data_IF_916863455486
#
_entry.id   IF_916863455486
#
_cell.length_a   1.000
_cell.length_b   1.000
_cell.length_c   1.000
_cell.angle_alpha   90.00
_cell.angle_beta   90.00
_cell.angle_gamma   90.00
#
_symmetry.space_group_name_H-M   'P 1'
#
loop_
_entity.id
_entity.type
_entity.pdbx_description
1 polymer ?
#
# COMPACT_ATOMS: atom_id res chain seq x y z
N UNK A 1 30.25 9.40 -7.93
CA UNK A 1 28.56 8.95 -7.86
C UNK A 1 27.89 8.73 -6.46
N UNK A 2 27.54 9.96 -6.04
CA UNK A 2 26.95 10.30 -4.51
C UNK A 2 25.57 9.40 -4.42
N UNK A 3 26.23 8.38 -3.92
CA UNK A 3 25.07 7.52 -3.15
C UNK A 3 23.78 8.57 -2.40
N UNK A 4 22.85 8.80 -2.92
CA UNK A 4 21.82 10.04 -2.31
C UNK A 4 21.28 9.06 -1.06
N UNK A 5 22.00 9.57 0.12
CA UNK A 5 21.68 9.21 1.54
C UNK A 5 20.50 10.15 2.01
N UNK A 6 19.96 9.13 2.89
CA UNK A 6 18.78 10.36 3.28
C UNK A 6 19.75 11.37 4.58
N UNK A 7 19.42 12.19 4.10
CA UNK A 7 19.33 13.72 4.62
C UNK A 7 20.04 13.67 6.17
N UNK A 8 21.22 14.33 6.90
CA UNK A 8 21.68 14.05 7.93
C UNK A 8 21.15 14.59 9.16
N UNK A 9 21.40 14.62 9.56
CA UNK A 9 20.50 15.56 10.90
C UNK A 9 21.24 17.07 11.07
N UNK A 10 22.14 17.42 10.57
CA UNK A 10 22.14 18.83 10.36
C UNK A 10 21.73 19.18 9.03
N UNK A 11 22.26 18.46 8.37
CA UNK A 11 21.04 19.19 7.07
C UNK A 11 19.67 19.29 7.42
N UNK A 12 18.85 18.68 8.19
CA UNK A 12 17.79 18.85 8.24
C UNK A 12 17.53 20.03 9.78
N UNK A 13 18.62 20.61 10.66
CA UNK A 13 18.83 21.22 11.38
C UNK A 13 18.64 22.74 10.23
N UNK A 14 19.72 22.74 9.02
CA UNK A 14 19.80 24.40 8.02
C UNK A 14 18.48 24.27 7.28
N UNK A 15 17.89 23.22 6.95
CA UNK A 15 16.15 23.41 6.75
C UNK A 15 15.11 23.40 7.77
N UNK A 16 15.14 23.05 8.97
CA UNK A 16 14.44 24.02 10.09
C UNK A 16 14.56 25.22 10.44
N UNK A 17 16.02 25.80 9.99
CA UNK A 17 16.64 26.46 10.42
C UNK A 17 16.12 28.10 8.83
N UNK A 18 16.32 26.76 8.06
CA UNK A 18 15.73 28.06 6.60
C UNK A 18 14.34 28.47 6.46
N UNK A 19 13.43 27.49 7.42
CA UNK A 19 11.89 27.76 7.44
C UNK A 19 11.40 28.54 8.44
N UNK A 20 12.53 28.68 9.50
CA UNK A 20 12.01 29.22 10.57
C UNK A 20 10.99 28.37 11.20
N UNK A 21 11.28 27.25 11.51
CA UNK A 21 10.42 25.97 12.08
C UNK A 21 11.43 25.01 13.20
N UNK A 22 10.50 25.15 14.41
CA UNK A 22 11.21 24.01 15.49
C UNK A 22 11.03 22.51 14.69
N UNK A 23 10.36 22.80 14.30
CA UNK A 23 10.15 21.17 13.59
C UNK A 23 9.42 20.62 12.03
N UNK A 24 10.18 19.47 11.63
CA UNK A 24 9.43 18.46 10.18
C UNK A 24 8.89 17.59 10.08
N UNK A 25 7.55 17.88 9.47
CA UNK A 25 6.79 16.61 9.33
C UNK A 25 7.57 15.54 7.92
N UNK A 26 7.14 14.50 8.18
CA UNK A 26 6.71 13.36 7.28
C UNK A 26 5.50 13.36 6.77
N UNK A 27 4.94 12.72 5.33
CA UNK A 27 3.83 11.79 5.36
C UNK A 27 3.91 10.78 6.08
N UNK A 28 4.68 9.86 6.50
CA UNK A 28 4.46 8.93 7.47
C UNK A 28 4.16 9.28 9.14
N UNK A 29 4.75 10.10 9.48
CA UNK A 29 4.63 10.90 10.94
C UNK A 29 2.92 11.31 11.01
N UNK A 30 2.93 12.01 9.38
CA UNK A 30 1.40 12.64 9.79
C UNK A 30 0.43 11.25 9.65
N UNK A 31 0.70 10.39 8.95
CA UNK A 31 -0.30 9.33 8.30
C UNK A 31 -0.22 8.34 9.89
N UNK A 32 0.48 7.89 10.20
CA UNK A 32 0.72 7.64 11.96
C UNK A 32 -0.55 8.06 12.84
N UNK A 33 -0.54 9.38 12.72
CA UNK A 33 -1.76 9.81 13.80
C UNK A 33 -2.82 9.52 13.10
N UNK A 34 -3.12 9.52 11.82
CA UNK A 34 -4.44 9.51 11.21
C UNK A 34 -5.10 8.10 11.40
N UNK A 35 -3.52 7.36 11.15
CA UNK A 35 -4.31 5.68 11.29
C UNK A 35 -4.57 5.54 13.34
N UNK A 36 -3.42 5.90 13.71
CA UNK A 36 -3.81 5.78 15.28
C UNK A 36 -3.23 6.65 16.17
N UNK A 37 -3.84 7.67 16.82
CA UNK A 37 -2.87 9.08 17.34
C UNK A 37 -2.35 8.00 18.68
N UNK A 38 -2.63 6.55 19.09
CA UNK A 38 -1.68 6.27 20.54
C UNK A 38 -0.65 5.49 19.90
N UNK A 39 -0.33 4.79 18.79
CA UNK A 39 1.07 4.29 17.99
C UNK A 39 1.43 6.04 17.80
N UNK A 40 1.34 6.84 17.19
CA UNK A 40 2.00 8.05 16.55
C UNK A 40 2.60 8.44 18.07
N UNK A 41 1.38 8.54 19.76
CA UNK A 41 2.33 8.73 20.86
C UNK A 41 3.14 7.73 21.20
N UNK A 42 3.19 6.36 21.11
CA UNK A 42 4.67 5.92 21.41
C UNK A 42 5.62 6.19 20.62
N UNK A 43 5.41 6.12 19.45
CA UNK A 43 6.33 6.45 18.26
C UNK A 43 6.99 7.45 18.59
N UNK A 44 6.83 8.68 18.42
CA UNK A 44 6.78 9.98 18.34
C UNK A 44 6.44 11.26 19.62
N UNK A 45 6.44 10.74 20.33
CA UNK A 45 6.06 11.26 21.37
C UNK A 45 7.05 10.29 22.67
N UNK A 46 6.49 9.00 22.96
CA UNK A 46 7.09 8.53 23.96
C UNK A 46 8.45 7.89 23.49
N UNK A 47 8.83 7.70 21.84
CA UNK A 47 9.98 6.78 21.46
C UNK A 47 9.88 5.79 22.06
N UNK A 48 9.02 4.88 22.03
CA UNK A 48 8.81 3.37 22.72
C UNK A 48 9.33 2.39 21.77
N UNK A 49 10.57 1.70 21.39
CA UNK A 49 10.93 0.72 20.91
C UNK A 49 9.69 0.07 19.85
N UNK A 50 9.43 -0.18 18.80
CA UNK A 50 8.50 -1.05 18.22
C UNK A 50 8.60 -2.79 18.83
N UNK A 51 8.08 -3.35 18.73
CA UNK A 51 7.87 -4.85 19.37
C UNK A 51 7.45 -5.87 18.45
N UNK A 52 7.24 -5.25 17.50
CA UNK A 52 6.80 -6.63 15.96
C UNK A 52 7.90 -6.14 15.28
N UNK A 53 8.63 -6.87 14.71
CA UNK A 53 9.33 -7.18 13.52
C UNK A 53 8.49 -7.98 11.98
N UNK A 54 7.84 -8.52 12.55
CA UNK A 54 7.21 -9.71 11.88
C UNK A 54 6.39 -9.78 10.74
N UNK A 55 5.88 -8.61 10.23
CA UNK A 55 5.13 -8.14 9.05
C UNK A 55 5.80 -8.25 7.82
N UNK A 56 5.39 -9.28 7.13
CA UNK A 56 6.05 -9.56 5.67
C UNK A 56 5.69 -8.62 4.67
N UNK A 57 4.77 -7.55 4.57
CA UNK A 57 4.24 -6.39 4.30
C UNK A 57 5.40 -5.48 3.84
N UNK A 58 5.79 -5.13 5.33
CA UNK A 58 7.29 -3.77 5.47
C UNK A 58 8.00 -4.05 4.27
N UNK A 59 8.26 -5.83 4.66
CA UNK A 59 9.78 -6.58 4.23
C UNK A 59 9.66 -6.39 2.68
N UNK A 60 8.76 -6.59 1.78
CA UNK A 60 8.08 -7.46 0.90
C UNK A 60 7.88 -5.92 -0.21
N UNK A 61 7.55 -5.23 0.86
CA UNK A 61 7.59 -3.79 0.23
C UNK A 61 8.76 -2.95 -0.16
N UNK A 62 9.37 -2.67 1.10
CA UNK A 62 11.15 -2.17 0.93
C UNK A 62 11.74 -2.80 0.14
N UNK A 63 11.65 -4.30 0.03
CA UNK A 63 12.41 -4.94 -1.12
C UNK A 63 12.42 -4.78 -2.64
N UNK A 64 10.94 -4.43 -2.48
CA UNK A 64 10.77 -3.93 -4.15
C UNK A 64 10.82 -2.87 -4.43
N UNK A 65 11.08 -1.91 -4.01
CA UNK A 65 11.33 -0.51 -3.79
C UNK A 65 12.88 -0.58 -4.27
N UNK A 66 13.46 -1.53 -3.30
CA UNK A 66 15.40 -1.71 -3.38
C UNK A 66 15.56 -2.06 -4.85
N UNK A 67 14.56 -2.92 -5.30
CA UNK A 67 15.19 -3.52 -6.65
C UNK A 67 15.06 -2.74 -7.60
N UNK A 68 13.66 -2.01 -7.77
CA UNK A 68 13.30 -1.07 -8.88
C UNK A 68 14.43 0.43 -8.41
N UNK A 69 14.63 0.65 -7.14
CA UNK A 69 15.94 1.60 -7.32
C UNK A 69 17.12 1.63 -8.05
N UNK A 70 17.69 0.40 -7.52
CA UNK A 70 18.71 -0.48 -8.38
C UNK A 70 18.85 -0.26 -9.53
N UNK A 71 17.42 -1.07 -10.07
CA UNK A 71 17.31 -0.89 -11.33
C UNK A 71 17.31 0.38 -12.48
N UNK A 72 16.81 1.59 -11.97
CA UNK A 72 16.90 2.97 -12.31
C UNK A 72 17.86 3.66 -12.26
N UNK A 73 19.09 3.04 -10.76
CA UNK A 73 20.16 3.79 -10.86
C UNK A 73 21.15 2.65 -11.58
N UNK A 74 21.08 2.12 -12.28
CA UNK A 74 21.93 1.17 -13.06
C UNK A 74 22.65 0.16 -12.52
N UNK A 75 22.57 -0.15 -10.81
CA UNK A 75 23.15 -1.21 -10.14
C UNK A 75 23.12 -2.52 -10.27
N UNK A 76 21.51 -2.82 -10.87
CA UNK A 76 21.45 -3.84 -11.63
C UNK A 76 21.11 -3.51 -12.78
N UNK A 77 20.85 -4.49 -13.29
CA UNK A 77 20.19 -4.82 -15.05
C UNK A 77 19.02 -5.26 -14.44
N UNK A 78 18.44 -5.71 -15.86
CA UNK A 78 16.61 -5.88 -15.87
C UNK A 78 17.02 -7.45 -15.71
N UNK A 79 17.71 -8.32 -16.45
CA UNK A 79 17.81 -9.59 -16.29
C UNK A 79 17.63 -10.36 -14.93
N UNK A 80 18.91 -9.32 -14.05
CA UNK A 80 18.89 -9.15 -12.85
C UNK A 80 17.30 -9.47 -11.23
N UNK A 81 16.61 -8.72 -12.28
CA UNK A 81 15.67 -8.29 -11.24
C UNK A 81 14.80 -10.01 -10.47
N UNK A 82 14.74 -11.02 -11.54
CA UNK A 82 13.95 -12.30 -10.60
C UNK A 82 15.06 -12.78 -9.94
N UNK A 83 16.02 -12.73 -10.41
CA UNK A 83 16.94 -13.32 -9.01
C UNK A 83 17.58 -12.64 -7.83
N UNK A 84 16.83 -11.18 -7.83
CA UNK A 84 16.79 -10.68 -6.74
C UNK A 84 15.70 -10.35 -6.18
N UNK A 85 14.80 -10.58 -6.39
CA UNK A 85 13.16 -10.93 -5.63
C UNK A 85 13.52 -12.20 -4.99
N UNK A 86 13.68 -13.60 -5.79
CA UNK A 86 13.97 -14.67 -4.94
C UNK A 86 15.44 -14.81 -3.95
N UNK A 87 15.83 -13.95 -4.19
CA UNK A 87 17.15 -14.11 -2.92
C UNK A 87 16.44 -13.44 -1.71
N UNK A 88 15.24 -12.51 -1.94
CA UNK A 88 15.05 -11.30 -0.94
C UNK A 88 13.58 -12.29 -0.16
N UNK A 89 12.86 -13.02 -1.37
CA UNK A 89 11.70 -13.56 -1.18
C UNK A 89 12.33 -14.57 -0.28
N UNK A 90 13.22 -15.38 -0.09
CA UNK A 90 13.81 -16.41 0.20
C UNK A 90 14.43 -15.72 1.50
N UNK A 91 14.59 -14.67 2.01
CA UNK A 91 15.32 -14.42 3.06
C UNK A 91 13.85 -13.85 3.87
N UNK A 92 13.20 -13.61 3.66
CA UNK A 92 11.70 -13.31 4.19
C UNK A 92 10.87 -14.21 4.72
N UNK A 93 11.02 -15.38 3.98
CA UNK A 93 10.18 -17.05 4.34
C UNK A 93 11.33 -17.34 5.37
N UNK A 94 12.59 -17.14 5.42
CA UNK A 94 13.92 -18.03 6.49
C UNK A 94 13.27 -17.03 8.20
N UNK A 95 12.90 -15.73 8.11
CA UNK A 95 12.72 -15.37 8.83
C UNK A 95 11.05 -15.62 9.53
N UNK A 96 10.10 -16.28 9.22
CA UNK A 96 8.73 -16.82 9.44
C UNK A 96 8.41 -15.51 9.20
N UNK A 97 8.42 -14.44 8.59
CA UNK A 97 7.17 -13.26 8.37
C UNK A 97 5.88 -13.52 8.00
N UNK A 98 4.63 -13.22 8.44
CA UNK A 98 3.39 -13.50 8.35
C UNK A 98 2.57 -12.65 7.83
N UNK A 99 1.76 -12.94 6.77
CA UNK A 99 0.98 -11.89 6.09
C UNK A 99 -0.91 -12.16 6.84
N UNK A 100 -1.07 -13.08 8.01
CA UNK A 100 -2.17 -13.48 8.58
C UNK A 100 -1.51 -13.85 9.97
N UNK A 101 -1.33 -13.81 10.95
CA UNK A 101 -1.56 -14.71 12.03
C UNK A 101 -2.21 -15.43 12.76
N UNK A 102 -4.06 -14.94 12.23
CA UNK A 102 -4.75 -15.85 12.97
C UNK A 102 -5.33 -17.02 12.22
N UNK A 103 -4.82 -16.88 11.13
CA UNK A 103 -5.22 -18.13 10.16
C UNK A 103 -4.09 -18.48 9.64
N UNK A 104 -3.64 -19.30 9.61
CA UNK A 104 -2.61 -19.92 8.83
C UNK A 104 -2.85 -20.65 7.10
N UNK A 105 -4.09 -21.34 7.15
CA UNK A 105 -4.17 -21.11 5.80
C UNK A 105 -4.85 -20.27 4.91
N UNK A 106 -5.31 -19.11 5.62
CA UNK A 106 -5.61 -17.74 4.75
C UNK A 106 -3.90 -16.79 4.95
N UNK A 107 -3.04 -17.25 5.57
CA UNK A 107 -1.69 -16.71 5.40
C UNK A 107 -0.52 -17.27 4.36
N UNK A 108 -1.48 -18.66 3.94
CA UNK A 108 -0.35 -19.51 3.07
C UNK A 108 -1.10 -19.07 1.78
N UNK A 109 -2.47 -18.84 1.78
CA UNK A 109 -2.80 -18.38 0.37
C UNK A 109 -2.32 -17.09 -0.07
N UNK A 110 -2.35 -15.98 1.25
CA UNK A 110 -2.22 -14.69 0.75
C UNK A 110 -0.84 -15.00 0.39
N UNK A 111 0.41 -15.09 0.81
CA UNK A 111 1.69 -15.46 0.65
C UNK A 111 2.39 -15.92 -0.89
N UNK A 112 1.03 -16.94 -1.11
CA UNK A 112 1.23 -17.38 -2.75
C UNK A 112 0.92 -16.70 -3.28
N UNK A 113 -0.33 -16.01 -3.52
CA UNK A 113 -0.96 -15.23 -4.29
C UNK A 113 0.11 -13.82 -4.36
N UNK A 114 0.83 -12.78 -3.90
CA UNK A 114 1.42 -12.19 -3.29
C UNK A 114 3.22 -12.55 -3.61
N UNK A 115 3.66 -13.78 -3.54
CA UNK A 115 4.49 -13.94 -4.53
C UNK A 115 4.74 -14.24 -6.07
N UNK A 116 3.32 -14.81 -6.56
CA UNK A 116 2.72 -15.01 -7.90
C UNK A 116 2.77 -14.19 -8.50
N UNK A 117 2.58 -12.60 -7.96
CA UNK A 117 2.21 -11.21 -8.31
C UNK A 117 3.49 -10.72 -8.40
N UNK A 118 4.06 -10.57 -7.61
CA UNK A 118 5.64 -9.66 -7.62
C UNK A 118 6.82 -10.54 -8.57
N UNK A 119 6.20 -12.10 -8.67
CA UNK A 119 7.25 -12.50 -9.42
C UNK A 119 6.81 -12.62 -10.74
N UNK A 120 6.10 -11.66 -11.13
CA UNK A 120 5.48 -12.14 -13.16
C UNK A 120 5.90 -10.22 -13.01
N UNK A 121 5.29 -9.76 -12.04
CA UNK A 121 5.88 -8.51 -12.17
C UNK A 121 7.56 -8.03 -12.85
N UNK A 122 8.84 -8.45 -11.32
CA UNK A 122 9.60 -8.51 -11.64
C UNK A 122 10.36 -9.27 -13.13
N UNK A 123 9.27 -10.05 -13.64
CA UNK A 123 10.04 -11.02 -15.02
C UNK A 123 9.49 -9.79 -15.85
N UNK A 124 8.28 -9.19 -16.36
CA UNK A 124 7.68 -8.57 -17.18
C UNK A 124 7.75 -7.07 -16.64
N UNK A 125 8.23 -6.15 -16.16
CA UNK A 125 7.94 -4.75 -16.17
C UNK A 125 8.60 -4.34 -17.07
N UNK A 126 7.73 -3.29 -17.47
CA UNK A 126 8.12 -2.15 -18.50
C UNK A 126 8.98 -1.00 -18.20
N UNK A 127 10.23 -0.85 -18.67
CA UNK A 127 11.45 -0.13 -18.71
C UNK A 127 10.77 1.04 -19.30
N UNK A 128 10.53 2.04 -18.36
CA UNK A 128 10.69 3.84 -18.60
C UNK A 128 11.39 4.14 -19.64
N UNK A 129 11.23 4.82 -20.67
CA UNK A 129 12.28 5.63 -22.11
C UNK A 129 12.79 6.59 -21.38
N UNK A 130 12.19 7.33 -20.26
CA UNK A 130 12.85 8.98 -19.87
C UNK A 130 13.90 8.67 -18.49
N UNK A 131 14.66 9.00 -18.32
CA UNK A 131 15.75 9.43 -17.26
C UNK A 131 14.69 9.61 -15.82
N UNK A 132 14.38 8.41 -15.07
CA UNK A 132 13.82 8.90 -13.62
C UNK A 132 14.31 9.27 -12.75
N UNK A 133 14.62 10.53 -11.69
CA UNK A 133 15.27 10.69 -10.28
C UNK A 133 14.87 9.76 -9.23
N UNK A 134 15.59 9.37 -8.74
CA UNK A 134 15.29 7.82 -7.69
C UNK A 134 15.79 8.90 -6.26
N UNK A 135 15.00 8.79 -5.19
CA UNK A 135 14.86 9.17 -4.29
C UNK A 135 15.08 10.28 -3.73
N UNK A 136 14.26 11.04 -4.60
CA UNK A 136 14.67 12.84 -4.73
C UNK A 136 13.79 13.38 -3.46
N UNK A 137 15.28 13.86 -3.12
CA UNK A 137 14.87 14.89 -1.49
C UNK A 137 13.88 15.81 -1.80
N UNK A 138 12.57 15.86 -1.37
CA UNK A 138 12.00 17.41 -1.40
C UNK A 138 11.64 17.96 -0.09
N UNK A 139 11.61 19.20 0.15
CA UNK A 139 10.34 20.12 1.15
C UNK A 139 9.15 20.80 0.34
N UNK A 140 7.93 20.59 1.18
CA UNK A 140 7.09 20.96 0.91
C UNK A 140 6.60 22.05 2.36
N UNK A 141 6.14 23.25 1.64
CA UNK A 141 5.42 24.30 2.71
C UNK A 141 4.32 24.26 2.56
N UNK A 142 2.91 23.79 3.63
CA UNK A 142 1.53 23.34 3.44
C UNK A 142 1.41 24.37 4.91
N UNK A 143 0.58 25.66 4.96
CA UNK A 143 0.55 26.41 5.79
C UNK A 143 1.10 26.89 6.11
N UNK A 144 1.54 26.94 7.84
CA UNK A 144 3.01 27.11 8.73
C UNK A 144 3.48 25.71 9.17
N UNK A 145 3.02 24.96 8.33
CA UNK A 145 3.98 23.19 8.45
C UNK A 145 5.07 22.93 7.49
N UNK A 146 6.06 22.65 7.34
CA UNK A 146 6.86 22.02 6.76
C UNK A 146 6.85 20.43 6.69
N UNK A 147 6.59 19.94 5.37
CA UNK A 147 7.17 18.58 5.24
C UNK A 147 8.62 18.67 4.56
N UNK A 148 9.05 17.56 4.72
CA UNK A 148 10.25 16.77 4.05
C UNK A 148 9.88 15.20 3.60
N UNK A 149 10.56 14.72 2.90
CA UNK A 149 10.08 13.62 2.08
C UNK A 149 10.94 13.40 0.96
N UNK A 150 10.95 11.83 0.31
CA UNK A 150 11.69 11.59 -0.77
C UNK A 150 10.44 10.81 -1.75
N UNK A 151 10.68 11.46 -3.21
CA UNK A 151 9.97 10.82 -3.71
C UNK A 151 10.78 9.90 -4.57
N UNK A 152 9.49 8.46 -4.21
CA UNK A 152 10.21 6.77 -5.14
C UNK A 152 11.08 7.06 -6.65
N UNK A 153 10.18 8.15 -7.46
CA UNK A 153 10.66 8.21 -8.77
C UNK A 153 9.96 9.67 -9.55
N UNK A 154 10.81 10.41 -9.81
CA UNK A 154 10.10 11.80 -10.73
C UNK A 154 10.86 11.19 -12.40
N UNK A 155 9.88 11.96 -13.22
CA UNK A 155 10.52 11.82 -14.34
C UNK A 155 9.90 12.88 -15.14
N UNK A 156 10.74 13.45 -15.99
CA UNK A 156 9.88 14.21 -17.40
C UNK A 156 9.60 13.19 -18.61
N UNK A 157 8.54 13.30 -18.98
CA UNK A 157 7.73 13.01 -20.71
C UNK A 157 8.07 14.23 -21.37
N UNK A 158 7.86 13.82 -22.87
CA UNK A 158 8.25 14.54 -23.43
C UNK A 158 7.87 15.55 -24.53
N UNK A 159 6.61 15.68 -23.86
CA UNK A 159 5.38 16.76 -23.50
C UNK A 159 5.98 18.00 -22.54
N UNK A 160 7.01 17.56 -21.27
CA UNK A 160 7.80 18.55 -20.27
C UNK A 160 6.48 18.27 -19.39
N UNK A 161 6.23 17.42 -19.48
CA UNK A 161 5.21 17.64 -17.97
C UNK A 161 6.06 16.51 -17.07
N UNK A 162 6.07 16.68 -15.86
CA UNK A 162 6.64 15.91 -14.62
C UNK A 162 5.61 15.03 -14.17
N UNK A 163 6.07 13.74 -13.67
CA UNK A 163 5.14 12.46 -13.69
C UNK A 163 6.01 12.15 -12.20
N UNK A 164 5.53 12.24 -11.05
CA UNK A 164 6.06 11.78 -9.40
C UNK A 164 5.43 10.05 -10.01
N UNK A 165 5.95 9.03 -9.40
CA UNK A 165 5.79 8.42 -9.60
C UNK A 165 5.93 7.39 -7.97
N UNK A 166 5.33 6.69 -7.60
CA UNK A 166 5.23 5.61 -6.17
C UNK A 166 4.88 4.38 -6.52
N UNK A 167 5.94 3.05 -6.34
CA UNK A 167 5.95 1.90 -6.21
C UNK A 167 4.90 1.41 -5.02
N UNK A 168 3.44 0.29 -5.38
CA UNK A 168 2.88 -0.01 -4.47
C UNK A 168 2.57 -1.31 -4.77
N UNK A 169 2.97 -1.84 -3.55
CA UNK A 169 2.82 -3.80 -3.28
C UNK A 169 1.42 -3.89 -2.93
N UNK A 170 0.77 -2.62 -2.28
CA UNK A 170 -0.82 -3.09 -2.05
C UNK A 170 -1.66 -3.25 -2.96
N UNK A 171 -3.14 -3.13 -2.70
CA UNK A 171 -4.11 -3.67 -3.42
C UNK A 171 -4.81 -2.16 -3.90
N UNK A 172 -4.78 -1.97 -5.11
CA UNK A 172 -4.63 -0.90 -6.22
C UNK A 172 -6.08 -0.13 -5.79
N UNK A 173 -6.01 1.59 -6.01
CA UNK A 173 -6.67 2.57 -5.72
C UNK A 173 -7.66 2.75 -6.71
N UNK A 174 -8.55 3.16 -6.42
CA UNK A 174 -9.95 3.39 -7.72
C UNK A 174 -10.69 4.32 -7.13
N UNK A 175 -11.18 5.64 -7.68
CA UNK A 175 -12.23 6.34 -7.47
C UNK A 175 -11.88 7.06 -6.74
N UNK A 176 -12.64 6.61 -5.81
CA UNK A 176 -12.94 7.79 -3.99
C UNK A 176 -12.01 6.86 -3.46
N UNK A 177 -11.16 6.26 -3.32
CA UNK A 177 -9.95 5.75 -2.52
C UNK A 177 -8.93 6.14 -3.06
N UNK A 178 -8.75 6.16 -4.87
CA UNK A 178 -7.53 7.09 -5.12
C UNK A 178 -7.39 8.60 -4.48
N UNK A 179 -8.46 9.21 -4.76
CA UNK A 179 -8.60 10.45 -4.00
C UNK A 179 -8.50 10.80 -2.33
N UNK A 180 -8.33 9.47 -1.81
CA UNK A 180 -8.16 9.42 -0.20
C UNK A 180 -6.82 8.82 0.49
N UNK A 181 -6.26 8.16 -0.68
CA UNK A 181 -4.93 7.81 -0.57
C UNK A 181 -3.93 8.77 -1.12
N UNK A 182 -4.29 9.80 -1.95
CA UNK A 182 -3.51 10.28 -3.01
C UNK A 182 -2.65 11.50 -2.30
N UNK A 183 -2.63 11.39 -0.62
CA UNK A 183 -2.19 12.76 0.01
C UNK A 183 -1.01 12.82 -0.11
N UNK A 184 -0.09 11.80 0.14
CA UNK A 184 1.22 11.59 0.03
C UNK A 184 1.91 12.64 -1.58
N UNK A 185 1.39 11.60 -2.40
CA UNK A 185 1.87 12.39 -3.53
C UNK A 185 1.08 14.18 -4.02
N UNK A 186 0.72 14.25 -3.32
CA UNK A 186 0.00 16.18 -3.38
C UNK A 186 0.86 16.73 -2.63
N UNK A 187 1.79 16.45 -1.42
CA UNK A 187 2.23 16.78 -0.57
C UNK A 187 3.64 17.16 -1.37
N UNK A 188 3.84 16.06 -2.83
CA UNK A 188 5.30 15.69 -3.17
C UNK A 188 4.78 16.87 -5.07
N UNK A 189 3.50 16.60 -4.99
CA UNK A 189 2.82 17.85 -6.20
C UNK A 189 3.79 19.64 -5.76
N UNK A 190 3.23 19.67 -4.41
CA UNK A 190 2.83 20.84 -3.53
C UNK A 190 4.57 21.51 -3.80
N UNK A 191 5.52 20.30 -3.42
CA UNK A 191 7.04 20.35 -3.31
C UNK A 191 7.65 20.79 -4.76
N UNK A 192 6.99 19.84 -5.93
CA UNK A 192 7.58 20.35 -7.10
C UNK A 192 7.03 21.87 -7.42
N UNK A 193 5.65 21.85 -7.07
CA UNK A 193 5.30 23.24 -7.70
C UNK A 193 6.00 24.56 -6.88
N UNK A 194 6.37 24.57 -5.32
CA UNK A 194 7.07 25.47 -5.12
C UNK A 194 8.96 25.59 -5.25
N UNK A 195 9.32 24.51 -6.26
CA UNK A 195 10.57 24.81 -6.80
C UNK A 195 10.47 25.41 -8.34
N UNK A 196 9.00 25.54 -8.73
CA UNK A 196 8.93 26.03 -9.99
C UNK A 196 8.28 25.48 -11.15
N UNK A 197 7.65 24.45 -10.64
CA UNK A 197 7.21 23.43 -11.94
C UNK A 197 5.57 23.57 -12.15
N UNK A 198 4.92 24.20 -13.07
CA UNK A 198 3.60 24.81 -13.17
C UNK A 198 2.77 23.37 -12.38
N UNK A 199 1.89 23.52 -11.88
CA UNK A 199 0.77 22.43 -11.33
C UNK A 199 0.20 21.63 -11.90
N UNK A 200 -0.35 22.23 -13.22
CA UNK A 200 -1.04 21.96 -14.61
C UNK A 200 -0.18 20.78 -15.55
N UNK A 201 1.39 20.96 -14.94
CA UNK A 201 2.61 20.38 -15.34
C UNK A 201 3.01 19.15 -14.47
N UNK A 202 2.34 18.70 -13.34
CA UNK A 202 2.70 17.75 -12.42
C UNK A 202 1.10 16.77 -12.78
N UNK A 203 2.36 15.25 -12.66
CA UNK A 203 1.37 14.26 -12.95
C UNK A 203 1.11 13.69 -11.40
N UNK A 204 0.73 13.05 -10.88
CA UNK A 204 1.06 11.56 -9.32
C UNK A 204 0.26 10.03 -9.99
N UNK A 205 1.28 9.39 -9.77
CA UNK A 205 0.51 8.68 -10.50
C UNK A 205 1.61 7.00 -9.05
N UNK A 206 0.49 6.19 -8.98
CA UNK A 206 0.91 4.70 -8.25
C UNK A 206 1.28 4.35 -9.32
N UNK A 207 2.39 2.97 -9.39
CA UNK A 207 2.31 1.58 -10.27
C UNK A 207 2.58 0.56 -8.86
N UNK A 208 1.47 0.12 -9.32
CA UNK A 208 0.68 -0.96 -8.38
C UNK A 208 1.25 -2.27 -9.12
N UNK A 209 2.26 -3.19 -8.20
CA UNK A 209 3.17 -4.14 -8.99
C UNK A 209 2.39 -5.77 -8.67
N UNK A 210 1.44 -5.18 -7.96
CA UNK A 210 0.36 -6.73 -8.09
C UNK A 210 -0.73 -6.74 -9.17
N UNK A 211 -0.39 -5.75 -9.96
CA UNK A 211 -1.56 -5.58 -10.67
C UNK A 211 -0.90 -5.41 -11.94
N UNK A 212 -1.45 -5.90 -13.26
CA UNK A 212 -1.58 -5.64 -14.77
C UNK A 212 -2.49 -4.90 -15.46
N UNK A 213 -1.54 -3.33 -16.29
CA UNK A 213 -3.08 -2.78 -17.12
C UNK A 213 -3.24 -3.70 -18.26
N UNK A 214 -3.94 -4.31 -18.56
CA UNK A 214 -4.40 -5.13 -19.81
C UNK A 214 -5.30 -4.54 -20.86
N UNK A 215 -4.46 -3.81 -22.01
CA UNK A 215 -5.56 -3.53 -23.17
C UNK A 215 -6.06 -4.66 -23.56
N UNK A 216 -7.58 -4.90 -24.20
CA UNK A 216 -7.88 -5.65 -24.48
C UNK A 216 -8.81 -5.62 -25.82
N UNK A 217 -8.43 -5.72 -26.81
CA UNK A 217 -9.15 -5.35 -28.22
C UNK A 217 -10.93 -6.09 -28.40
N UNK A 218 -11.71 -5.51 -28.32
CA UNK A 218 -13.12 -5.76 -28.06
C UNK A 218 -13.69 -6.45 -29.77
N UNK A 219 -14.50 -7.18 -29.48
CA UNK A 219 -15.16 -7.81 -30.91
C UNK A 219 -15.67 -6.40 -31.82
N UNK A 220 -15.67 -5.39 -31.48
CA UNK A 220 -16.23 -4.05 -32.47
C UNK A 220 -14.68 -3.69 -32.70
N UNK A 221 -13.51 -3.91 -32.35
CA UNK A 221 -12.48 -3.11 -32.91
C UNK A 221 -11.77 -2.24 -31.86
N UNK A 222 -12.85 -1.90 -30.85
CA UNK A 222 -12.42 -0.92 -29.85
C UNK A 222 -11.73 -1.75 -28.83
N UNK A 223 -10.54 -0.53 -28.32
CA UNK A 223 -9.53 -1.16 -26.81
C UNK A 223 -9.77 -1.10 -25.54
N UNK A 224 -9.98 -1.46 -24.94
CA UNK A 224 -10.10 -1.25 -23.44
C UNK A 224 -9.45 -1.81 -22.12
N UNK A 225 -9.24 -1.11 -21.33
CA UNK A 225 -8.11 -1.36 -20.22
C UNK A 225 -8.56 -1.86 -19.42
N UNK A 226 -8.26 -3.39 -18.91
CA UNK A 226 -8.55 -3.92 -17.43
C UNK A 226 -7.11 -4.18 -16.41
N UNK A 227 -7.22 -3.72 -15.13
CA UNK A 227 -6.61 -3.98 -13.88
C UNK A 227 -6.81 -5.34 -13.60
N UNK A 228 -6.15 -5.94 -13.97
CA UNK A 228 -6.01 -7.20 -13.39
C UNK A 228 -4.92 -8.00 -12.23
N UNK A 229 -5.25 -8.66 -11.09
CA UNK A 229 -4.06 -9.21 -10.56
C UNK A 229 -3.07 -10.22 -10.99
N UNK A 230 -1.92 -9.78 -11.31
CA UNK A 230 -1.02 -10.29 -12.08
C UNK A 230 -1.21 -11.91 -11.73
N UNK A 231 -1.48 -12.79 -11.13
CA UNK A 231 -1.53 -14.10 -10.67
C UNK A 231 -2.81 -14.56 -11.28
N UNK A 232 -3.90 -13.85 -11.47
CA UNK A 232 -5.10 -13.56 -12.04
C UNK A 232 -5.70 -13.80 -13.42
N UNK A 233 -4.32 -13.77 -14.60
CA UNK A 233 -4.49 -13.23 -15.83
C UNK A 233 -5.23 -14.41 -16.72
N UNK A 234 -4.57 -15.69 -16.27
CA UNK A 234 -5.26 -16.63 -17.06
C UNK A 234 -6.49 -17.19 -16.88
N UNK A 235 -7.08 -16.94 -15.42
CA UNK A 235 -8.76 -17.18 -15.09
C UNK A 235 -9.31 -15.61 -15.64
N UNK A 236 -9.15 -14.29 -15.23
CA UNK A 236 -9.80 -13.24 -16.09
C UNK A 236 -9.73 -13.14 -17.57
N UNK A 237 -9.14 -13.42 -18.45
CA UNK A 237 -8.94 -13.55 -20.01
C UNK A 237 -9.67 -14.73 -20.41
N UNK A 238 -10.04 -15.72 -19.74
CA UNK A 238 -10.45 -17.01 -20.01
C UNK A 238 -11.70 -16.63 -21.13
N UNK A 239 -13.04 -15.47 -21.11
CA UNK A 239 -13.80 -15.18 -21.91
C UNK A 239 -13.25 -14.72 -22.98
N UNK A 240 -12.80 -13.36 -23.12
CA UNK A 240 -11.94 -12.50 -23.85
C UNK A 240 -11.37 -13.93 -25.27
N UNK A 241 -10.38 -14.47 -24.35
CA UNK A 241 -9.87 -14.93 -25.26
C UNK A 241 -10.39 -16.52 -26.16
N UNK A 242 -11.03 -16.96 -25.51
CA UNK A 242 -12.09 -18.16 -25.89
C UNK A 242 -12.88 -17.29 -27.26
N UNK A 243 -13.43 -15.88 -27.06
CA UNK A 243 -13.96 -15.24 -28.41
C UNK A 243 -12.75 -15.17 -29.48
N UNK A 244 -11.81 -14.62 -29.08
CA UNK A 244 -11.14 -14.21 -29.94
C UNK A 244 -10.60 -15.76 -30.88
N UNK A 245 -9.97 -17.03 -30.02
CA UNK A 245 -9.57 -18.46 -30.60
C UNK A 245 -10.55 -18.90 -31.45
N UNK A 246 -12.09 -18.54 -31.11
CA UNK A 246 -12.91 -18.48 -32.48
C UNK A 246 -13.05 -17.65 -33.32
N UNK A 247 -12.80 -16.35 -33.27
CA UNK A 247 -12.64 -15.08 -34.33
C UNK A 247 -11.53 -16.15 -34.82
N UNK A 248 -10.46 -16.22 -34.77
CA UNK A 248 -9.15 -16.24 -35.64
C UNK A 248 -9.24 -17.70 -35.81
N UNK A 249 -9.96 -18.51 -36.31
CA UNK A 249 -10.41 -19.90 -36.51
C UNK A 249 -9.74 -21.41 -35.44
N UNK A 250 -9.56 -20.92 -34.48
CA UNK A 250 -8.98 -21.68 -33.58
C UNK A 250 -10.29 -22.73 -32.98
N UNK A 251 -11.26 -23.02 -33.36
CA UNK A 251 -12.33 -23.88 -32.41
C UNK A 251 -12.33 -25.03 -31.65
N UNK A 252 -11.72 -25.67 -32.88
CA UNK A 252 -11.19 -27.15 -32.20
C UNK A 252 -10.05 -27.53 -30.86
N UNK A 253 -9.19 -26.40 -31.23
CA UNK A 253 -7.66 -26.65 -29.86
C UNK A 253 -8.60 -25.45 -28.58
N UNK A 254 -9.55 -24.93 -28.96
CA UNK A 254 -10.19 -23.74 -28.35
C UNK A 254 -9.96 -24.36 -26.23
N UNK A 255 -10.16 -25.53 -26.16
CA UNK A 255 -10.84 -25.88 -24.92
C UNK A 255 -8.92 -26.00 -24.58
N UNK A 256 -7.85 -26.33 -25.30
CA UNK A 256 -6.74 -26.69 -25.10
C UNK A 256 -6.04 -25.39 -24.59
N UNK A 257 -6.44 -24.53 -25.26
CA UNK A 257 -5.85 -22.97 -25.22
C UNK A 257 -5.83 -22.39 -23.49
N UNK A 258 -7.45 -22.69 -23.57
CA UNK A 258 -7.84 -22.06 -22.51
C UNK A 258 -7.31 -22.67 -20.94
N UNK A 259 -7.36 -24.07 -21.47
CA UNK A 259 -6.46 -25.03 -20.13
C UNK A 259 -4.74 -24.35 -20.13
N UNK A 260 -3.96 -24.11 -20.75
CA UNK A 260 -2.94 -23.94 -21.30
C UNK A 260 -2.89 -22.51 -20.62
N UNK A 261 -3.93 -21.63 -20.58
CA UNK A 261 -3.85 -20.03 -20.43
C UNK A 261 -4.10 -20.05 -19.34
N UNK A 262 -4.93 -20.91 -18.20
CA UNK A 262 -5.46 -21.16 -16.87
C UNK A 262 -4.16 -21.67 -16.22
N UNK A 263 -3.24 -22.74 -16.81
CA UNK A 263 -2.18 -23.60 -16.48
C UNK A 263 -0.60 -22.63 -16.12
N UNK A 264 -0.30 -21.58 -17.29
CA UNK A 264 0.63 -21.00 -17.50
C UNK A 264 0.48 -19.25 -16.84
N UNK A 265 -0.68 -18.61 -16.92
CA UNK A 265 -0.84 -17.39 -16.29
C UNK A 265 -0.55 -16.46 -17.77
N UNK A 266 -0.31 -17.09 -18.42
CA UNK A 266 0.34 -15.90 -19.72
C UNK A 266 0.37 -16.29 -20.52
N UNK A 267 -0.62 -15.36 -21.58
CA UNK A 267 -1.11 -15.23 -23.01
C UNK A 267 0.26 -15.71 -23.84
N UNK A 268 1.27 -15.79 -23.39
CA UNK A 268 2.49 -16.30 -24.60
C UNK A 268 2.20 -18.07 -25.03
N UNK A 269 1.04 -18.26 -24.43
CA UNK A 269 0.62 -20.12 -24.98
C UNK A 269 -0.54 -19.76 -25.83
N UNK A 270 -1.11 -18.70 -26.14
CA UNK A 270 -2.18 -18.12 -27.31
C UNK A 270 -1.22 -18.29 -28.61
N UNK A 271 -2.24 -18.65 -29.81
CA UNK A 271 -1.72 -18.09 -31.33
C UNK A 271 -1.17 -17.04 -31.42
N UNK A 272 -0.46 -16.07 -31.95
CA UNK A 272 0.20 -14.49 -32.13
C UNK A 272 -0.92 -13.96 -32.45
N UNK A 273 -1.81 -14.19 -33.41
CA UNK A 273 -2.85 -13.50 -33.83
C UNK A 273 -4.16 -13.17 -32.73
N UNK A 274 -4.00 -13.93 -31.59
CA UNK A 274 -5.08 -13.62 -30.70
C UNK A 274 -4.25 -12.95 -29.85
N UNK A 275 -2.91 -13.27 -29.01
CA UNK A 275 -2.11 -12.49 -28.81
C UNK A 275 -1.99 -11.11 -29.03
N UNK A 276 -1.87 -10.86 -30.14
CA UNK A 276 -2.18 -9.26 -31.00
C UNK A 276 -3.33 -8.42 -30.42
N UNK A 277 -4.10 -9.14 -29.45
CA UNK A 277 -5.66 -8.48 -29.21
C UNK A 277 -5.22 -8.24 -27.48
N UNK A 278 -4.09 -8.34 -27.12
CA UNK A 278 -3.75 -8.18 -25.99
C UNK A 278 -2.42 -7.24 -25.81
N UNK A 279 -2.51 -5.49 -24.88
CA UNK A 279 -1.56 -5.09 -24.40
C UNK A 279 -1.69 -5.08 -23.19
N UNK A 280 -0.37 -6.12 -22.49
CA UNK A 280 0.02 -5.90 -21.30
C UNK A 280 1.04 -4.83 -20.84
N UNK A 281 0.37 -3.99 -19.81
CA UNK A 281 1.47 -2.95 -19.49
C UNK A 281 1.48 -3.07 -17.54
N UNK A 282 2.22 -1.95 -17.20
CA UNK A 282 2.33 -2.18 -15.47
C UNK A 282 1.13 -1.35 -15.25
N UNK A 283 0.82 -1.71 -13.85
CA UNK A 283 -0.77 -1.14 -13.73
C UNK A 283 -0.07 0.87 -13.00
N UNK A 284 -0.28 1.82 -13.79
CA UNK A 284 -0.18 2.78 -13.58
C UNK A 284 -1.43 3.81 -13.41
N UNK A 285 -1.68 3.63 -11.94
CA UNK A 285 -2.61 4.53 -11.50
C UNK A 285 -2.67 5.95 -11.43
N UNK A 286 -3.25 7.03 -12.15
CA UNK A 286 -2.98 8.70 -12.09
C UNK A 286 -4.20 9.19 -11.74
N UNK A 287 -4.05 10.40 -10.59
CA UNK A 287 -4.84 11.10 -10.23
C UNK A 287 -4.92 12.42 -10.41
N UNK A 288 -5.85 12.50 -11.05
CA UNK A 288 -5.78 14.28 -11.51
C UNK A 288 -5.87 15.18 -10.57
N UNK A 289 -4.89 16.45 -10.78
CA UNK A 289 -5.39 17.40 -9.42
C UNK A 289 -5.62 18.40 -9.70
N UNK A 290 -6.87 18.29 -9.04
CA UNK A 290 -7.86 19.52 -9.28
C UNK A 290 -7.69 20.35 -7.96
N UNK A 291 -8.36 21.40 -7.96
CA UNK A 291 -8.06 22.60 -7.40
C UNK A 291 -8.79 22.18 -6.01
N UNK A 292 -10.56 21.43 -5.76
CA UNK A 292 -10.64 20.49 -5.07
C UNK A 292 -10.09 19.61 -4.03
N UNK A 293 -9.09 18.45 -4.95
CA UNK A 293 -8.61 17.85 -4.45
C UNK A 293 -7.15 18.06 -3.53
N UNK A 294 -6.49 19.24 -4.31
CA UNK A 294 -5.39 19.94 -3.86
C UNK A 294 -6.08 20.70 -2.37
N UNK A 295 -6.93 21.60 -1.95
CA UNK A 295 -7.75 22.16 -1.12
C UNK A 295 -7.99 21.44 0.14
N UNK A 296 -8.72 20.10 -0.40
CA UNK A 296 -9.08 19.11 0.52
C UNK A 296 -7.64 18.75 1.23
N UNK A 297 -6.64 17.75 1.15
CA UNK A 297 -5.39 17.81 1.32
C UNK A 297 -4.80 19.19 2.30
N UNK A 298 -4.80 19.93 1.56
CA UNK A 298 -4.15 21.20 2.30
C UNK A 298 -4.94 21.42 3.37
N UNK A 299 -6.45 21.77 3.24
CA UNK A 299 -6.90 21.90 4.80
C UNK A 299 -6.58 20.94 6.01
N UNK A 300 -6.95 19.19 5.38
CA UNK A 300 -6.79 18.55 6.34
C UNK A 300 -5.54 18.24 6.71
N UNK A 301 -4.19 18.04 6.33
CA UNK A 301 -3.27 18.75 6.52
C UNK A 301 -2.91 19.40 7.96
N UNK A 302 -3.61 21.04 7.49
CA UNK A 302 -3.37 21.79 8.58
C UNK A 302 -3.78 21.49 9.57
N UNK A 303 -5.47 21.38 9.15
CA UNK A 303 -6.19 20.82 10.93
C UNK A 303 -5.73 19.96 11.44
N UNK A 304 -5.60 18.74 10.80
CA UNK A 304 -5.06 17.59 12.12
C UNK A 304 -3.92 17.64 12.68
N UNK A 305 -2.71 18.77 11.54
CA UNK A 305 -1.67 19.12 12.43
C UNK A 305 -1.81 19.97 13.58
N UNK A 306 -2.56 21.01 13.71
CA UNK A 306 -3.03 21.93 14.72
C UNK A 306 -4.00 20.86 15.36
N UNK A 307 -4.67 19.62 15.44
CA UNK A 307 -5.27 18.89 16.63
C UNK A 307 -4.01 18.34 17.56
N UNK A 308 -2.93 17.86 16.65
CA UNK A 308 -2.05 16.91 16.78
C UNK A 308 -0.76 18.32 17.92
N UNK A 309 -0.73 19.32 17.54
CA UNK A 309 -0.52 20.27 18.55
C UNK A 309 -0.85 20.75 19.47
N UNK A 310 -2.44 20.80 19.65
CA UNK A 310 -3.19 20.93 20.83
C UNK A 310 -2.99 19.92 21.47
N UNK A 311 -3.47 18.23 21.35
CA UNK A 311 -2.85 17.22 22.36
C UNK A 311 -1.48 17.17 22.92
N UNK A 312 -0.65 17.40 22.01
CA UNK A 312 0.69 17.49 22.54
C UNK A 312 1.07 18.28 23.73
N UNK A 313 0.42 19.23 23.66
CA UNK A 313 0.30 20.60 24.64
C UNK A 313 -0.48 20.08 25.56
N UNK A 314 -1.56 19.60 26.02
CA UNK A 314 -2.45 19.26 26.59
C UNK A 314 -1.65 18.18 27.20
N UNK A 315 -0.94 17.06 26.95
CA UNK A 315 -0.17 16.20 27.43
C UNK A 315 1.00 16.65 28.28
N UNK A 316 1.89 17.38 27.78
CA UNK A 316 3.12 18.05 28.17
C UNK A 316 2.26 18.70 29.91
N UNK A 317 1.33 19.46 29.76
CA UNK A 317 0.64 19.96 31.18
C UNK A 317 0.23 18.91 31.92
N UNK A 318 0.05 18.13 31.85
CA UNK A 318 -0.91 16.62 32.72
C UNK A 318 0.15 15.48 33.13
N UNK A 319 1.08 15.66 31.72
CA UNK A 319 2.13 14.31 32.25
C UNK A 319 3.20 13.95 33.63
N UNK A 320 3.32 15.33 33.78
CA UNK A 320 4.00 15.41 35.76
C UNK A 320 3.22 15.36 36.42
N UNK A 321 1.81 15.35 36.59
CA UNK A 321 0.50 15.77 37.40
C UNK A 321 -0.29 14.10 37.20
N UNK A 322 -0.67 13.61 36.10
CA UNK A 322 -1.63 12.96 35.72
C UNK A 322 -1.43 12.14 34.64
N UNK A 323 -0.22 11.25 34.49
CA UNK A 323 -0.14 10.71 33.66
C UNK A 323 -0.84 9.83 32.61
N UNK A 324 -1.76 8.97 33.39
CA UNK A 324 -2.50 8.22 32.52
C UNK A 324 -3.63 9.17 32.24
N UNK A 325 -4.61 10.15 32.47
CA UNK A 325 -5.12 11.66 31.98
C UNK A 325 -4.28 12.49 30.68
N UNK A 326 -2.95 12.56 30.79
CA UNK A 326 -2.16 12.75 29.72
C UNK A 326 -2.11 11.47 28.36
N UNK A 327 -1.89 10.65 29.04
CA UNK A 327 -2.24 8.93 27.45
C UNK A 327 -3.29 9.10 27.03
N UNK A 328 -4.54 9.34 27.81
CA UNK A 328 -5.24 9.58 26.95
C UNK A 328 -5.99 10.77 26.08
N UNK A 329 -5.32 11.67 25.64
CA UNK A 329 -4.87 12.83 24.72
C UNK A 329 -5.12 11.70 23.59
N UNK A 330 -4.17 10.77 23.56
CA UNK A 330 -3.30 10.09 22.49
C UNK A 330 -4.30 8.48 22.43
N UNK A 331 -5.61 8.62 23.08
CA UNK A 331 -6.09 7.26 23.08
C UNK A 331 -7.10 6.94 21.49
N UNK A 332 -7.22 5.94 20.92
CA UNK A 332 -7.52 5.59 20.22
C UNK A 332 -8.86 5.11 20.53
N UNK A 333 -10.24 5.50 19.89
CA UNK A 333 -11.71 5.34 19.88
C UNK A 333 -11.66 3.72 19.69
N UNK A 334 -12.98 3.19 20.74
CA UNK A 334 -13.26 2.03 20.58
C UNK A 334 -13.78 1.43 19.06
N UNK A 335 -14.53 2.13 18.41
CA UNK A 335 -14.64 2.21 17.11
C UNK A 335 -13.87 2.16 16.06
N UNK A 336 -12.66 3.09 16.42
CA UNK A 336 -11.85 3.43 15.35
C UNK A 336 -10.82 2.06 15.60
N UNK A 337 -10.79 0.98 16.91
CA UNK A 337 -10.08 0.52 16.95
C UNK A 337 -10.56 -1.05 16.23
N UNK A 338 -12.16 -1.02 16.35
CA UNK A 338 -12.79 -2.26 15.58
C UNK A 338 -12.89 -1.96 14.14
N UNK A 339 -12.96 -1.02 13.68
CA UNK A 339 -12.97 -0.81 12.33
C UNK A 339 -11.62 -1.20 11.85
N UNK A 340 -10.25 -0.91 12.82
CA UNK A 340 -9.37 -1.07 12.11
C UNK A 340 -8.89 -2.79 12.44
N UNK A 341 -9.35 -3.29 13.48
CA UNK A 341 -8.75 -4.58 13.74
C UNK A 341 -7.79 -5.19 12.94
N UNK A 342 -7.69 -5.50 11.83
CA UNK A 342 -7.08 -6.26 11.22
C UNK A 342 -5.58 -5.26 10.98
N UNK A 343 -5.38 -4.10 11.14
CA UNK A 343 -4.44 -3.08 11.20
C UNK A 343 -3.82 -3.45 12.41
N UNK A 344 -4.63 -3.34 13.41
CA UNK A 344 -3.63 -3.54 14.68
C UNK A 344 -3.33 -5.60 15.12
N UNK A 345 -4.21 -5.89 14.59
CA UNK A 345 -3.83 -7.03 14.71
C UNK A 345 -1.96 -7.43 13.90
N UNK A 346 -2.18 -7.11 11.94
CA UNK A 346 -0.98 -7.39 11.29
C UNK A 346 -0.36 -6.47 11.05
N UNK A 347 -0.80 -4.97 11.16
CA UNK A 347 0.09 -3.98 10.25
C UNK A 347 0.90 -2.85 11.38
N UNK A 348 -0.32 -3.14 12.67
CA UNK A 348 0.49 -1.73 13.95
C UNK A 348 2.14 -2.54 14.25
N UNK A 349 3.27 -1.76 14.12
CA UNK A 349 4.32 -1.97 14.46
C UNK A 349 4.19 -2.13 16.38
N UNK A 350 2.96 -1.98 17.23
CA UNK A 350 2.97 -2.39 18.27
C UNK A 350 2.20 -3.20 18.75
N UNK A 351 2.75 -4.67 19.55
CA UNK A 351 1.80 -5.36 19.89
C UNK A 351 0.56 -4.81 21.07
N UNK A 352 -0.64 -5.57 21.01
CA UNK A 352 -1.25 -5.30 22.34
C UNK A 352 -0.19 -5.43 23.88
N UNK A 353 0.56 -5.95 23.77
CA UNK A 353 1.28 -5.52 24.93
C UNK A 353 1.86 -4.35 25.33
N UNK A 354 1.91 -2.98 24.14
CA UNK A 354 2.25 -2.11 24.21
C UNK A 354 1.47 -0.99 23.86
N UNK A 355 0.48 -1.52 23.16
CA UNK A 355 -0.29 -0.56 22.44
C UNK A 355 -1.97 -1.40 23.36
N UNK A 356 -2.17 -0.12 24.27
CA UNK A 356 -3.11 0.01 25.41
C UNK A 356 -4.52 -0.17 24.80
N UNK A 357 -5.05 1.02 23.90
CA UNK A 357 -6.09 0.67 23.31
C UNK A 357 -6.69 -0.84 22.71
N UNK A 358 -5.81 -1.60 22.15
CA UNK A 358 -5.91 -2.43 21.38
C UNK A 358 -6.13 -3.44 22.24
N UNK A 359 -5.37 -3.59 23.00
CA UNK A 359 -5.34 -4.55 24.46
C UNK A 359 -6.57 -4.45 24.86
N UNK A 360 -7.33 -3.83 25.00
CA UNK A 360 -8.38 -2.81 26.12
C UNK A 360 -9.62 -3.64 24.89
N UNK A 361 -9.51 -3.44 24.04
CA UNK A 361 -10.27 -3.73 22.41
C UNK A 361 -10.55 -5.19 22.78
N UNK A 362 -9.53 -6.73 22.89
CA UNK A 362 -9.03 -7.34 23.21
C UNK A 362 -9.50 -8.42 23.87
N UNK A 363 -9.27 -7.64 25.53
CA UNK A 363 -9.93 -7.75 26.53
C UNK A 363 -11.74 -8.08 26.83
N UNK A 364 -12.33 -6.65 25.69
CA UNK A 364 -13.28 -6.92 25.44
C UNK A 364 -14.31 -8.21 25.26
N UNK A 365 -13.41 -8.16 23.60
CA UNK A 365 -13.71 -9.65 23.14
C UNK A 365 -13.32 -11.17 23.49
N UNK A 366 -12.73 -11.46 24.41
CA UNK A 366 -12.12 -12.37 24.67
C UNK A 366 -13.30 -12.19 26.80
N UNK A 367 -13.90 -11.62 26.76
CA UNK A 367 -14.88 -11.52 28.23
C UNK A 367 -16.22 -11.73 27.37
N UNK A 368 -16.44 -11.38 26.02
CA UNK A 368 -17.83 -11.86 25.45
C UNK A 368 -17.93 -12.77 25.11
N UNK A 369 -16.53 -13.83 24.57
CA UNK A 369 -16.44 -15.32 24.44
C UNK A 369 -16.80 -15.88 25.53
N UNK A 370 -16.29 -15.65 26.62
CA UNK A 370 -16.29 -16.49 28.08
C UNK A 370 -17.65 -16.42 28.34
N UNK A 371 -18.08 -15.24 28.12
CA UNK A 371 -19.73 -15.12 28.48
C UNK A 371 -20.53 -16.46 27.51
N UNK A 372 -21.10 -16.24 26.13
CA UNK A 372 -21.41 -17.15 25.55
C UNK A 372 -20.63 -18.52 26.14
N UNK A 373 -19.55 -18.47 25.95
CA UNK A 373 -19.42 -20.12 26.21
C UNK A 373 -19.96 -20.62 27.47
N UNK A 374 -20.25 -19.85 28.43
CA UNK A 374 -20.47 -20.06 29.88
C UNK A 374 -21.82 -20.46 29.94
N UNK A 375 -22.73 -19.52 29.04
CA UNK A 375 -23.90 -19.88 28.65
C UNK A 375 -24.73 -21.35 28.45
N UNK A 376 -23.91 -21.70 27.21
CA UNK A 376 -23.75 -22.85 26.11
C UNK A 376 -23.31 -24.13 27.38
N UNK A 377 -22.36 -23.89 28.34
CA UNK A 377 -21.73 -24.97 29.39
C UNK A 377 -23.26 -24.87 30.55
N UNK A 378 -24.24 -23.77 30.35
CA UNK A 378 -25.44 -24.08 31.53
C UNK A 378 -26.83 -24.66 30.89
N UNK A 379 -26.17 -25.21 29.53
CA UNK A 379 -27.49 -25.90 29.15
C UNK A 379 -26.93 -27.27 28.57
N UNK A 380 -27.15 -28.12 29.54
CA UNK A 380 -26.67 -29.66 29.18
C UNK A 380 -27.82 -30.13 28.24
N UNK A 381 -27.21 -31.14 27.21
CA UNK A 381 -27.77 -32.27 26.80
C UNK A 381 -28.98 -32.37 25.73
N UNK A 382 -29.01 -31.76 24.54
CA UNK A 382 -29.42 -33.15 23.14
C UNK A 382 -29.88 -32.22 22.68
N UNK A 383 -29.28 -31.96 21.24
CA UNK A 383 -30.08 -31.49 20.02
C UNK A 383 -28.89 -31.59 19.21
N UNK A 384 -28.91 -32.91 18.35
CA UNK A 384 -27.77 -33.14 17.43
C UNK A 384 -28.15 -32.46 16.07
N UNK A 385 -27.48 -31.08 15.97
CA UNK A 385 -27.31 -29.80 15.14
C UNK A 385 -26.27 -29.82 13.98
N UNK A 386 -26.70 -30.73 12.64
CA UNK A 386 -26.19 -30.47 11.46
C UNK A 386 -25.99 -28.63 11.34
N UNK A 387 -24.63 -27.57 12.26
CA UNK A 387 -24.21 -26.64 11.58
C UNK A 387 -23.41 -26.92 10.30
N UNK A 388 -24.08 -27.04 9.08
CA UNK A 388 -22.56 -26.82 7.50
C UNK A 388 -22.10 -25.55 8.34
N UNK A 389 -20.60 -25.45 8.37
CA UNK A 389 -19.97 -24.41 8.02
C UNK A 389 -20.33 -23.65 7.39
N UNK A 390 -20.69 -22.53 8.18
CA UNK A 390 -20.65 -20.99 7.44
C UNK A 390 -19.29 -20.78 6.70
N UNK A 391 -19.69 -21.28 5.56
CA UNK A 391 -18.28 -20.25 4.17
C UNK A 391 -18.32 -18.81 4.80
N UNK A 392 -17.50 -18.42 5.22
CA UNK A 392 -16.90 -16.95 5.63
C UNK A 392 -16.86 -16.54 4.28
N UNK A 393 -17.82 -15.76 3.64
CA UNK A 393 -18.12 -15.47 1.99
C UNK A 393 -16.71 -14.87 1.49
N UNK A 394 -16.01 -14.73 0.32
CA UNK A 394 -15.28 -13.99 0.44
C UNK A 394 -15.15 -12.62 0.59
N UNK A 395 -14.17 -12.04 1.68
CA UNK A 395 -14.09 -11.52 2.31
C UNK A 395 -13.49 -10.52 1.88
N UNK A 396 -13.95 -9.82 0.84
CA UNK A 396 -14.05 -8.02 -0.09
C UNK A 396 -13.62 -7.55 0.93
N UNK A 397 -11.77 -7.85 0.61
CA UNK A 397 -10.81 -6.43 1.43
C UNK A 397 -10.96 -5.04 0.46
N UNK A 398 -12.37 -4.54 0.80
CA UNK A 398 -12.48 -3.00 0.58
C UNK A 398 -13.08 -2.57 1.85
N UNK A 399 -12.32 -3.19 3.03
CA UNK A 399 -12.28 -1.99 4.56
C UNK A 399 -10.70 -1.73 4.80
N UNK A 400 -9.85 -1.96 3.53
CA UNK A 400 -8.16 -1.20 3.43
C UNK A 400 -9.40 0.09 3.01
N UNK A 401 -10.11 0.67 3.35
CA UNK A 401 -10.89 2.33 2.74
C UNK A 401 -10.98 3.08 3.51
N UNK A 402 -10.85 2.81 4.54
CA UNK A 402 -10.90 3.63 5.78
C UNK A 402 -9.37 3.73 7.19
N UNK A 403 -8.07 3.60 6.37
CA UNK A 403 -7.02 3.92 6.63
C UNK A 403 -6.26 5.20 6.44
#
# INVERSE_FOLDING_TARGET
MFIIGRKTREELKEIMSYYKTDRLWSWSKFNAYHTSPYEYYLKYIKHVPEDRDDCIYVVTGGMSHDIMENLYLGHIKYEEMDEKFEDSWLTAEVADLKFDRNDEKKNESVKQKYYECLKHFFNHHKMFKQHMEIERFVTAKIGNNVFQGYIDAVYKDDDGNYHILDWKTSSIYKGKKAENECGQLIVYAIALNQMGIPMDKIRISWDFLKYVSIDCQQANGKWTTREIERNQIGVKLQTSVKMWLKKCGYEEKQLEYLDLLMQTNDIKCLPEEVQEKYKMNDCIVTVPITDELLNKWTTDIIDTICEIEEKENRYQKLKDNNLSEAENEFWDSDDQVEKQSYYFSTLCAYSPNVHLPYKKYLDKLNAKKEQQDNIFAGVGADITSNTQGEILGEDDMSWLNDL
#
